data_IF_530351682109
#
_entry.id   IF_530351682109
#
_cell.length_a   1.000
_cell.length_b   1.000
_cell.length_c   1.000
_cell.angle_alpha   90.00
_cell.angle_beta   90.00
_cell.angle_gamma   90.00
#
_symmetry.space_group_name_H-M   'P 1'
#
loop_
_entity.id
_entity.type
_entity.pdbx_description
1 polymer ?
#
# COMPACT_ATOMS: atom_id res chain seq x y z
N UNK A 1 -1.70 -33.33 -0.30
CA UNK A 1 -2.76 -33.22 -1.27
C UNK A 1 -2.47 -31.29 -1.19
N UNK A 2 -3.53 -31.06 -2.53
CA UNK A 2 -3.65 -30.01 -3.16
C UNK A 2 -4.59 -28.94 -2.25
N UNK A 3 -4.29 -27.91 -2.05
CA UNK A 3 -5.00 -26.81 -1.02
C UNK A 3 -6.67 -26.35 -1.85
N UNK A 4 -7.54 -25.58 -0.76
CA UNK A 4 -8.80 -25.81 -1.54
C UNK A 4 -8.86 -24.74 -2.74
N UNK A 5 -7.45 -23.40 -2.49
CA UNK A 5 -7.51 -22.67 -3.58
C UNK A 5 -7.29 -23.00 -4.67
N UNK A 6 -6.32 -24.18 -5.31
CA UNK A 6 -5.86 -24.78 -6.09
C UNK A 6 -6.98 -26.09 -6.93
N UNK A 7 -7.68 -26.39 -5.67
CA UNK A 7 -9.08 -27.31 -5.79
C UNK A 7 -10.42 -26.06 -6.38
N UNK A 8 -10.47 -25.18 -5.94
CA UNK A 8 -11.61 -24.15 -6.26
C UNK A 8 -10.88 -23.65 -8.04
N UNK A 9 -9.66 -23.71 -8.54
CA UNK A 9 -9.35 -23.40 -9.13
C UNK A 9 -9.65 -24.41 -10.84
N UNK A 10 -9.24 -25.51 -10.12
CA UNK A 10 -9.15 -26.58 -11.20
C UNK A 10 -10.50 -26.97 -11.31
N UNK A 11 -11.71 -26.91 -10.03
CA UNK A 11 -12.80 -27.26 -10.31
C UNK A 11 -13.80 -25.75 -11.38
N UNK A 12 -13.01 -24.95 -11.39
CA UNK A 12 -13.57 -23.62 -12.07
C UNK A 12 -13.05 -24.01 -13.51
N UNK A 13 -12.05 -24.08 -13.67
CA UNK A 13 -11.85 -24.56 -15.23
C UNK A 13 -12.41 -26.05 -15.74
N UNK A 14 -12.72 -26.47 -15.21
CA UNK A 14 -13.04 -27.96 -15.48
C UNK A 14 -14.65 -27.45 -15.42
N UNK A 15 -15.31 -26.63 -15.20
CA UNK A 15 -16.89 -26.10 -15.17
C UNK A 15 -17.29 -25.73 -15.70
N UNK A 16 -15.72 -24.83 -16.72
CA UNK A 16 -15.89 -24.14 -18.08
C UNK A 16 -15.45 -24.64 -19.25
N UNK A 17 -15.10 -25.56 -19.30
CA UNK A 17 -14.54 -26.43 -20.45
C UNK A 17 -15.66 -26.96 -20.60
N UNK A 18 -16.80 -27.56 -19.80
CA UNK A 18 -17.60 -28.23 -20.34
C UNK A 18 -19.44 -27.63 -20.99
N UNK A 19 -18.89 -26.02 -21.00
CA UNK A 19 -20.27 -25.71 -21.04
C UNK A 19 -20.86 -24.76 -19.74
N UNK A 20 -20.45 -25.38 -18.67
CA UNK A 20 -21.82 -25.40 -17.71
C UNK A 20 -21.81 -23.78 -17.12
N UNK A 21 -21.44 -22.90 -17.82
CA UNK A 21 -21.48 -21.71 -17.56
C UNK A 21 -22.63 -21.17 -17.52
N UNK A 22 -23.03 -20.61 -16.52
CA UNK A 22 -24.69 -19.98 -16.82
C UNK A 22 -25.17 -19.13 -18.05
N UNK A 23 -26.17 -19.26 -18.11
CA UNK A 23 -26.53 -18.00 -19.56
C UNK A 23 -26.49 -16.66 -18.69
N UNK A 24 -26.05 -16.17 -19.74
CA UNK A 24 -26.10 -14.39 -19.67
C UNK A 24 -24.30 -14.09 -19.62
N UNK A 25 -23.40 -14.88 -18.75
CA UNK A 25 -22.21 -14.78 -18.73
C UNK A 25 -21.18 -15.21 -20.54
N UNK A 26 -20.74 -14.20 -20.36
CA UNK A 26 -20.06 -14.45 -21.86
C UNK A 26 -19.08 -15.51 -22.01
N UNK A 27 -19.21 -16.44 -22.86
CA UNK A 27 -18.23 -17.82 -23.57
C UNK A 27 -16.77 -16.97 -22.99
N UNK A 28 -16.08 -17.84 -21.93
CA UNK A 28 -15.17 -17.18 -21.39
C UNK A 28 -13.90 -17.39 -22.41
N UNK A 29 -13.47 -16.48 -22.68
CA UNK A 29 -11.95 -15.87 -22.87
C UNK A 29 -11.52 -16.62 -21.74
N UNK A 30 -10.51 -17.65 -22.10
CA UNK A 30 -9.57 -18.08 -21.09
C UNK A 30 -8.54 -17.06 -20.49
N UNK A 31 -8.23 -16.33 -21.20
CA UNK A 31 -7.45 -15.43 -20.56
C UNK A 31 -8.02 -14.45 -19.92
N UNK A 32 -8.90 -13.69 -20.13
CA UNK A 32 -9.53 -12.57 -19.14
C UNK A 32 -9.55 -13.50 -17.80
N UNK A 33 -10.87 -14.02 -17.69
CA UNK A 33 -11.28 -14.76 -16.94
C UNK A 33 -10.64 -15.82 -15.78
N UNK A 34 -9.37 -16.39 -16.34
CA UNK A 34 -8.21 -17.08 -15.87
C UNK A 34 -7.65 -15.86 -15.09
N UNK A 35 -7.38 -14.60 -15.48
CA UNK A 35 -6.71 -13.47 -14.71
C UNK A 35 -7.56 -13.40 -13.48
N UNK A 36 -8.76 -13.07 -13.71
CA UNK A 36 -9.52 -12.86 -12.42
C UNK A 36 -9.48 -14.30 -11.41
N UNK A 37 -9.46 -15.36 -11.41
CA UNK A 37 -10.12 -16.57 -10.83
C UNK A 37 -8.39 -16.99 -10.17
N UNK A 38 -7.37 -16.76 -10.74
CA UNK A 38 -5.88 -16.95 -9.75
C UNK A 38 -5.80 -15.87 -9.41
N UNK A 39 -6.07 -14.36 -9.09
CA UNK A 39 -6.25 -13.17 -8.87
C UNK A 39 -6.91 -13.58 -7.49
N UNK A 40 -8.53 -14.20 -7.40
CA UNK A 40 -9.45 -14.64 -6.10
C UNK A 40 -9.47 -15.53 -5.83
N UNK A 41 -8.79 -16.72 -6.27
CA UNK A 41 -8.34 -18.10 -5.93
C UNK A 41 -6.89 -17.73 -4.85
N UNK A 42 -5.97 -16.81 -5.35
CA UNK A 42 -4.50 -16.45 -4.59
C UNK A 42 -4.76 -15.77 -3.12
N UNK A 43 -5.94 -15.88 -2.69
CA UNK A 43 -6.15 -15.45 -1.06
C UNK A 43 -5.26 -15.65 0.16
N UNK A 44 -4.50 -16.77 -0.11
CA UNK A 44 -3.72 -17.34 0.75
C UNK A 44 -2.38 -16.58 0.34
N UNK A 45 -2.07 -15.99 -0.67
CA UNK A 45 -1.35 -15.09 -0.67
C UNK A 45 0.05 -15.43 -1.81
N UNK A 46 -0.70 -16.13 -2.74
CA UNK A 46 0.20 -16.51 -3.92
C UNK A 46 -1.12 -17.44 -4.91
N UNK A 47 -1.11 -17.08 -5.93
CA UNK A 47 -2.01 -17.55 -7.32
C UNK A 47 -1.76 -19.18 -6.90
N UNK A 48 -2.65 -19.66 -7.50
CA UNK A 48 -2.48 -21.29 -7.28
C UNK A 48 -1.93 -21.57 -8.76
N UNK A 49 -1.33 -22.75 -8.97
CA UNK A 49 -0.76 -23.33 -10.08
C UNK A 49 -1.43 -24.27 -10.83
N UNK A 50 -1.44 -24.80 -11.88
CA UNK A 50 -2.44 -25.53 -12.45
C UNK A 50 -1.56 -26.57 -12.55
N UNK A 51 -0.38 -26.66 -12.51
CA UNK A 51 1.22 -27.38 -12.64
C UNK A 51 0.75 -28.19 -11.10
N UNK A 52 0.18 -27.65 -9.76
CA UNK A 52 0.07 -28.21 -8.77
C UNK A 52 -0.68 -29.70 -8.47
N UNK A 53 0.15 -30.63 -8.22
CA UNK A 53 -0.49 -32.05 -8.33
C UNK A 53 -0.09 -32.94 -9.61
N UNK A 54 0.53 -32.43 -10.65
CA UNK A 54 0.68 -33.44 -12.03
C UNK A 54 -0.07 -33.63 -12.38
N UNK A 55 0.22 -34.06 -14.18
CA UNK A 55 -0.77 -33.63 -14.59
C UNK A 55 -1.64 -32.91 -15.55
N UNK A 56 -2.80 -33.23 -16.02
CA UNK A 56 -3.66 -32.27 -16.44
C UNK A 56 -4.80 -32.15 -15.65
N UNK A 57 -5.31 -30.66 -15.69
CA UNK A 57 -6.25 -29.76 -14.93
C UNK A 57 -7.37 -31.27 -14.75
N UNK A 58 -8.17 -31.64 -15.78
CA UNK A 58 -9.41 -33.18 -15.72
C UNK A 58 -8.92 -33.73 -15.17
N UNK A 59 -7.56 -34.31 -15.27
CA UNK A 59 -7.06 -35.74 -14.31
C UNK A 59 -7.26 -35.49 -13.30
N UNK A 60 -6.72 -34.12 -12.53
CA UNK A 60 -6.95 -33.96 -11.38
C UNK A 60 -8.18 -34.06 -10.75
N UNK A 61 -8.94 -33.40 -11.27
CA UNK A 61 -10.79 -32.88 -11.07
C UNK A 61 -10.76 -34.51 -10.88
N UNK A 62 -10.80 -34.93 -11.75
CA UNK A 62 -11.77 -36.72 -11.60
C UNK A 62 -10.92 -37.47 -10.22
N UNK A 63 -9.67 -37.11 -9.68
CA UNK A 63 -9.27 -37.57 -8.59
C UNK A 63 -9.32 -36.87 -7.27
N UNK A 64 -9.91 -35.84 -7.78
CA UNK A 64 -10.03 -35.07 -6.05
C UNK A 64 -11.49 -34.69 -6.15
N UNK A 65 -12.86 -34.77 -7.09
CA UNK A 65 -14.14 -34.69 -6.65
C UNK A 65 -14.84 -35.85 -7.28
N UNK A 66 -15.80 -35.81 -7.13
CA UNK A 66 -16.74 -37.00 -7.31
C UNK A 66 -18.34 -36.15 -8.23
N UNK A 67 -18.91 -36.80 -9.35
CA UNK A 67 -19.97 -36.37 -9.87
C UNK A 67 -21.04 -35.38 -9.36
N UNK A 68 -21.26 -35.91 -7.95
CA UNK A 68 -22.24 -34.96 -7.46
C UNK A 68 -21.08 -33.51 -6.45
N UNK A 69 -20.02 -33.05 -6.78
CA UNK A 69 -19.39 -32.36 -5.85
C UNK A 69 -19.26 -31.10 -6.95
N UNK A 70 -19.33 -32.01 -8.70
CA UNK A 70 -19.55 -30.87 -9.80
C UNK A 70 -20.84 -30.85 -9.71
N UNK A 71 -22.12 -31.60 -9.61
CA UNK A 71 -23.24 -31.06 -10.31
C UNK A 71 -23.47 -29.80 -8.47
N UNK A 72 -22.89 -30.16 -7.53
CA UNK A 72 -23.17 -29.39 -6.26
C UNK A 72 -22.71 -27.88 -6.56
N UNK A 73 -21.40 -28.08 -6.99
CA UNK A 73 -20.76 -26.52 -7.53
C UNK A 73 -22.00 -25.82 -8.84
N UNK A 74 -22.56 -26.94 -10.05
CA UNK A 74 -23.08 -25.85 -10.84
C UNK A 74 -24.22 -25.37 -10.34
N UNK A 75 -25.28 -26.12 -8.83
CA UNK A 75 -26.23 -25.45 -8.60
C UNK A 75 -25.53 -24.22 -7.14
N UNK A 76 -24.59 -24.19 -7.36
CA UNK A 76 -24.34 -23.22 -6.18
C UNK A 76 -24.16 -21.57 -6.81
N UNK A 77 -23.36 -22.40 -8.15
CA UNK A 77 -22.59 -21.19 -9.11
C UNK A 77 -24.34 -20.15 -10.08
N UNK A 78 -25.23 -20.99 -10.11
CA UNK A 78 -26.88 -21.01 -10.52
C UNK A 78 -27.16 -19.99 -9.21
N UNK A 79 -27.29 -20.57 -8.11
CA UNK A 79 -27.58 -19.63 -7.04
C UNK A 79 -26.94 -18.44 -6.81
N UNK A 80 -25.81 -18.32 -7.06
CA UNK A 80 -24.47 -16.98 -6.91
C UNK A 80 -25.09 -16.00 -7.68
N UNK A 81 -25.29 -16.66 -9.13
CA UNK A 81 -25.68 -15.82 -10.20
C UNK A 81 -27.07 -14.82 -9.99
N UNK A 82 -27.83 -15.97 -10.14
CA UNK A 82 -29.26 -15.79 -9.41
C UNK A 82 -29.47 -14.59 -8.77
N UNK A 83 -28.56 -14.74 -7.34
CA UNK A 83 -28.68 -13.78 -6.28
C UNK A 83 -28.30 -12.21 -6.53
N UNK A 84 -26.88 -12.78 -7.13
CA UNK A 84 -25.83 -11.38 -7.30
C UNK A 84 -25.91 -10.96 -8.23
N UNK A 85 -25.88 -11.65 -9.32
CA UNK A 85 -25.90 -11.02 -11.14
C UNK A 85 -26.87 -10.65 -11.73
N UNK A 86 -28.09 -11.01 -11.29
CA UNK A 86 -29.23 -11.20 -12.06
C UNK A 86 -29.27 -8.69 -12.62
N UNK A 87 -29.08 -8.21 -12.00
CA UNK A 87 -29.14 -6.75 -11.83
C UNK A 87 -28.49 -6.56 -13.11
N UNK A 88 -26.67 -6.94 -13.19
CA UNK A 88 -25.48 -6.87 -13.78
C UNK A 88 -25.57 -7.85 -15.62
N UNK A 89 -26.43 -8.59 -15.53
CA UNK A 89 -26.76 -9.65 -16.69
C UNK A 89 -26.68 -8.64 -17.78
N UNK A 90 -26.73 -9.09 -18.85
CA UNK A 90 -25.34 -9.52 -19.65
C UNK A 90 -24.23 -9.25 -19.21
N UNK A 91 -23.25 -9.89 -18.99
CA UNK A 91 -21.56 -9.13 -18.73
C UNK A 91 -21.14 -8.53 -20.30
N UNK A 92 -20.64 -7.37 -20.59
CA UNK A 92 -20.19 -7.31 -22.11
C UNK A 92 -18.64 -8.36 -22.04
N UNK A 93 -19.03 -8.63 -23.64
CA UNK A 93 -17.88 -9.21 -23.86
C UNK A 93 -16.76 -8.92 -23.56
N UNK A 94 -15.47 -9.56 -22.93
CA UNK A 94 -14.43 -8.81 -22.55
C UNK A 94 -13.01 -8.47 -24.22
N UNK A 95 -12.57 -7.46 -24.53
CA UNK A 95 -11.68 -7.29 -25.39
C UNK A 95 -10.98 -7.44 -24.88
N UNK A 96 -9.49 -6.61 -26.02
CA UNK A 96 -7.68 -7.05 -25.52
C UNK A 96 -7.30 -5.67 -24.53
N UNK A 97 -8.49 -4.48 -24.74
CA UNK A 97 -8.07 -3.27 -23.54
C UNK A 97 -8.71 -3.69 -22.27
N UNK A 98 -9.61 -4.66 -22.29
CA UNK A 98 -9.96 -4.92 -20.94
C UNK A 98 -9.06 -5.84 -19.83
N UNK A 99 -8.55 -6.90 -20.69
CA UNK A 99 -7.91 -7.85 -20.34
C UNK A 99 -6.15 -7.16 -20.11
N UNK A 100 -6.41 -6.11 -20.81
CA UNK A 100 -5.00 -5.51 -20.42
C UNK A 100 -5.31 -4.71 -18.74
N UNK A 101 -6.29 -4.21 -18.75
CA UNK A 101 -6.85 -3.25 -17.59
C UNK A 101 -6.74 -4.34 -16.59
N UNK A 102 -7.57 -5.29 -16.70
CA UNK A 102 -7.19 -6.30 -15.85
C UNK A 102 -5.96 -6.69 -15.29
N UNK A 103 -4.78 -6.93 -16.01
CA UNK A 103 -3.99 -7.16 -16.23
C UNK A 103 -3.07 -6.69 -15.24
N UNK A 104 -3.31 -4.82 -15.26
CA UNK A 104 -2.67 -4.01 -14.77
C UNK A 104 -3.24 -4.19 -13.05
N UNK A 105 -4.96 -4.08 -12.51
CA UNK A 105 -5.31 -4.35 -11.49
C UNK A 105 -5.56 -5.24 -10.92
N UNK A 106 -5.10 -6.56 -11.20
CA UNK A 106 -5.47 -7.94 -10.69
C UNK A 106 -4.94 -7.99 -9.01
N UNK A 107 -3.38 -8.00 -9.01
CA UNK A 107 -3.18 -7.29 -7.40
C UNK A 107 -3.94 -6.45 -6.61
N UNK A 108 -4.51 -5.44 -7.28
CA UNK A 108 -5.69 -5.40 -6.10
C UNK A 108 -7.00 -6.08 -5.91
N UNK A 109 -7.13 -6.62 -6.77
CA UNK A 109 -7.87 -7.70 -6.76
C UNK A 109 -8.02 -8.86 -6.09
N UNK A 110 -6.45 -9.23 -6.14
CA UNK A 110 -5.87 -10.60 -5.30
C UNK A 110 -5.73 -10.39 -3.67
N UNK A 111 -5.60 -8.63 -4.07
CA UNK A 111 -5.07 -8.31 -1.82
C UNK A 111 -6.39 -7.95 -1.52
N UNK A 112 -7.88 -7.27 -2.02
CA UNK A 112 -9.26 -7.79 -1.93
C UNK A 112 -9.83 -9.14 -1.30
N UNK A 113 -8.91 -10.16 -2.52
CA UNK A 113 -9.43 -11.30 -2.19
C UNK A 113 -9.12 -12.03 -0.18
N UNK A 114 -8.01 -11.44 -0.78
CA UNK A 114 -6.93 -11.67 1.16
C UNK A 114 -7.61 -11.29 2.12
N UNK A 115 -7.86 -9.80 1.76
CA UNK A 115 -8.69 -9.25 2.89
C UNK A 115 -10.20 -10.03 3.30
N UNK A 116 -10.89 -9.73 2.66
CA UNK A 116 -12.63 -10.67 1.90
C UNK A 116 -12.02 -11.62 2.56
N UNK A 117 -11.59 -12.95 2.31
CA UNK A 117 -11.32 -14.50 3.05
C UNK A 117 -10.42 -14.13 4.39
N UNK A 118 -9.81 -12.92 4.88
CA UNK A 118 -9.38 -13.30 5.60
C UNK A 118 -10.66 -12.75 7.39
N UNK A 119 -11.71 -11.60 6.42
CA UNK A 119 -12.56 -11.16 7.41
C UNK A 119 -13.86 -12.19 7.51
N UNK A 120 -14.03 -13.22 6.13
CA UNK A 120 -15.38 -13.72 6.47
C UNK A 120 -15.09 -15.02 6.82
N UNK A 121 -13.46 -14.96 7.29
CA UNK A 121 -13.91 -16.47 7.66
C UNK A 121 -13.22 -16.52 9.22
N UNK A 122 -13.53 -15.13 9.90
CA UNK A 122 -12.85 -14.37 11.47
C UNK A 122 -14.90 -14.97 11.64
N UNK A 123 -14.70 -15.96 12.74
CA UNK A 123 -15.76 -16.39 13.25
C UNK A 123 -16.41 -15.67 14.41
N UNK A 124 -15.76 -14.51 14.96
CA UNK A 124 -16.06 -13.49 15.64
C UNK A 124 -16.97 -12.58 14.68
N UNK A 125 -16.99 -12.40 13.57
CA UNK A 125 -17.73 -11.56 12.66
C UNK A 125 -18.95 -12.76 12.00
N UNK A 126 -18.45 -13.55 11.75
CA UNK A 126 -18.90 -14.54 11.31
C UNK A 126 -19.29 -16.06 11.26
N UNK A 127 -20.34 -15.84 12.37
CA UNK A 127 -20.56 -17.33 12.77
C UNK A 127 -20.99 -18.64 12.82
N UNK A 128 -20.03 -19.45 13.03
CA UNK A 128 -21.00 -20.38 12.32
C UNK A 128 -22.47 -21.15 12.66
N UNK A 129 -23.01 -21.67 12.44
CA UNK A 129 -24.29 -21.62 11.99
C UNK A 129 -24.69 -23.22 11.47
N UNK A 130 -25.23 -23.97 12.79
CA UNK A 130 -25.21 -25.40 12.73
C UNK A 130 -26.99 -26.12 12.09
N UNK A 131 -27.50 -24.69 11.76
CA UNK A 131 -28.80 -24.86 11.36
C UNK A 131 -28.53 -24.50 9.82
N UNK A 132 -29.02 -25.54 8.21
CA UNK A 132 -28.63 -24.57 7.28
C UNK A 132 -29.61 -24.15 6.97
N UNK A 133 -29.70 -22.78 5.87
CA UNK A 133 -30.32 -21.86 5.48
C UNK A 133 -29.98 -21.97 3.72
N UNK A 134 -31.01 -21.67 3.32
CA UNK A 134 -30.92 -21.31 1.73
C UNK A 134 -29.82 -20.47 1.57
N UNK A 135 -29.46 -19.82 0.44
CA UNK A 135 -28.61 -19.15 0.24
C UNK A 135 -29.00 -17.72 0.50
N UNK A 136 -30.57 -17.23 -0.28
CA UNK A 136 -31.21 -16.02 -0.34
C UNK A 136 -31.99 -15.60 1.10
N UNK A 137 -31.76 -16.69 1.85
CA UNK A 137 -32.02 -16.50 3.29
C UNK A 137 -30.58 -16.05 4.07
N UNK A 138 -29.96 -16.44 3.79
CA UNK A 138 -28.56 -16.21 4.82
C UNK A 138 -27.93 -15.08 4.12
N UNK A 139 -28.11 -14.20 3.06
CA UNK A 139 -27.25 -13.41 2.38
C UNK A 139 -27.74 -12.14 3.14
N UNK A 140 -29.31 -11.59 3.51
CA UNK A 140 -28.98 -10.24 4.26
C UNK A 140 -28.51 -10.45 4.74
N UNK A 141 -28.52 -11.75 6.26
CA UNK A 141 -27.60 -11.51 7.41
C UNK A 141 -25.81 -11.71 6.71
N UNK A 142 -25.42 -12.12 5.92
CA UNK A 142 -23.86 -12.39 5.55
C UNK A 142 -23.64 -10.60 5.49
N UNK A 143 -24.72 -9.72 4.30
CA UNK A 143 -24.22 -8.12 4.59
C UNK A 143 -24.31 -7.19 6.23
N UNK A 144 -25.10 -7.72 6.64
CA UNK A 144 -25.14 -7.41 8.20
C UNK A 144 -23.75 -7.73 8.66
N UNK A 145 -23.10 -8.58 8.84
CA UNK A 145 -22.00 -9.32 9.49
C UNK A 145 -21.33 -8.54 8.56
N UNK A 146 -21.40 -8.32 7.37
CA UNK A 146 -20.36 -7.45 6.22
C UNK A 146 -19.95 -6.10 7.02
N UNK A 147 -20.88 -5.53 6.91
CA UNK A 147 -21.04 -4.28 7.47
C UNK A 147 -20.53 -4.02 8.93
N UNK A 148 -20.88 -4.68 10.01
CA UNK A 148 -20.21 -4.99 11.17
C UNK A 148 -18.78 -4.92 10.84
N UNK A 149 -18.36 -6.16 10.43
CA UNK A 149 -16.89 -6.31 10.22
C UNK A 149 -16.15 -5.31 9.51
N UNK A 150 -16.43 -4.65 8.80
CA UNK A 150 -16.01 -3.78 8.04
C UNK A 150 -15.80 -2.39 9.05
N UNK A 151 -16.98 -2.18 9.96
CA UNK A 151 -17.01 -0.74 11.03
C UNK A 151 -15.93 -1.35 12.12
N UNK A 152 -15.67 -2.60 12.17
CA UNK A 152 -15.49 -3.16 13.75
C UNK A 152 -13.58 -3.11 13.14
N UNK A 153 -13.50 -3.18 12.20
CA UNK A 153 -12.04 -3.19 11.40
C UNK A 153 -11.34 -2.01 11.32
N UNK A 154 -11.80 -0.96 11.55
CA UNK A 154 -11.40 0.50 11.16
C UNK A 154 -10.61 0.82 9.68
N UNK A 155 -11.18 -0.42 8.39
CA UNK A 155 -10.64 0.03 7.48
C UNK A 155 -11.65 1.33 6.28
N UNK A 156 -12.28 1.55 7.29
CA UNK A 156 -13.32 2.93 6.29
C UNK A 156 -12.54 3.84 6.34
N UNK A 157 -12.13 4.88 5.60
CA UNK A 157 -11.89 5.96 5.13
C UNK A 157 -11.97 7.07 6.17
N UNK A 158 -11.83 7.58 6.77
CA UNK A 158 -12.24 8.93 7.95
C UNK A 158 -11.90 10.09 6.74
N UNK A 159 -13.14 11.21 7.05
CA UNK A 159 -13.28 12.28 6.13
C UNK A 159 -12.41 13.16 6.55
N UNK A 160 -11.48 13.30 5.13
CA UNK A 160 -10.16 14.33 5.03
C UNK A 160 -10.89 15.72 5.75
N UNK A 161 -10.54 16.30 6.30
CA UNK A 161 -10.00 17.82 6.94
C UNK A 161 -9.84 18.90 5.54
N UNK A 162 -10.56 19.74 5.39
CA UNK A 162 -11.10 21.21 4.50
C UNK A 162 -9.92 22.25 5.29
N UNK A 163 -8.86 22.25 4.34
CA UNK A 163 -8.35 23.78 5.04
C UNK A 163 -8.39 24.95 4.14
N UNK A 164 -8.27 26.19 4.65
CA UNK A 164 -8.45 27.36 3.53
C UNK A 164 -7.00 27.68 3.75
N UNK A 165 -6.01 27.26 4.74
CA UNK A 165 -4.53 27.34 4.50
C UNK A 165 -4.11 26.50 5.34
N UNK A 166 -3.17 25.74 4.46
CA UNK A 166 -3.03 23.82 4.99
C UNK A 166 -1.37 24.36 5.96
N UNK A 167 -0.95 25.40 6.24
CA UNK A 167 0.04 25.56 6.80
C UNK A 167 -0.38 25.45 8.60
N UNK A 168 -1.69 25.60 8.68
CA UNK A 168 -1.88 25.77 9.88
C UNK A 168 -2.37 24.52 10.82
N UNK A 169 -1.85 23.46 9.68
CA UNK A 169 -1.56 21.53 10.14
C UNK A 169 -0.70 22.41 11.56
N UNK A 170 0.06 23.28 11.52
CA UNK A 170 1.05 23.26 12.22
C UNK A 170 0.87 24.55 13.10
N UNK A 171 0.32 24.45 14.58
CA UNK A 171 0.44 25.42 15.43
C UNK A 171 1.68 26.17 15.71
N UNK A 172 2.92 25.80 15.45
CA UNK A 172 4.39 26.26 15.92
C UNK A 172 4.56 26.97 14.57
N UNK A 173 4.02 26.66 12.93
CA UNK A 173 4.54 27.49 12.10
C UNK A 173 4.23 29.08 11.54
N UNK A 174 4.68 29.42 12.29
CA UNK A 174 4.47 31.24 12.64
C UNK A 174 4.79 31.51 11.62
N UNK A 175 5.95 30.85 10.50
CA UNK A 175 6.85 31.63 9.27
C UNK A 175 6.99 29.99 8.59
N UNK A 176 6.08 29.72 7.77
CA UNK A 176 6.69 29.19 6.57
C UNK A 176 7.76 29.51 5.77
N UNK A 177 8.51 28.65 5.70
CA UNK A 177 9.80 28.25 5.12
C UNK A 177 9.48 28.57 3.34
N UNK A 178 9.89 29.26 2.41
CA UNK A 178 9.89 28.85 0.70
C UNK A 178 9.76 27.42 0.41
N UNK A 179 10.16 26.34 1.46
CA UNK A 179 9.81 25.29 0.64
C UNK A 179 7.96 25.03 1.11
N UNK A 180 7.87 25.09 2.46
CA UNK A 180 6.48 25.02 3.24
C UNK A 180 5.75 26.10 2.66
N UNK A 181 6.08 27.36 1.88
CA UNK A 181 5.44 27.95 1.22
C UNK A 181 4.92 27.42 -0.48
N UNK A 182 6.07 26.85 -0.67
CA UNK A 182 5.96 26.33 -2.43
C UNK A 182 4.83 24.77 -1.93
N UNK A 183 5.00 23.94 -0.83
CA UNK A 183 4.01 23.23 -0.72
C UNK A 183 2.37 23.73 -0.66
N UNK A 184 2.21 24.60 0.11
CA UNK A 184 1.04 25.39 0.53
C UNK A 184 0.12 25.48 -0.91
N UNK A 185 0.99 26.00 -1.44
CA UNK A 185 0.67 26.56 -2.86
C UNK A 185 0.64 26.63 -4.26
N UNK A 186 1.49 25.56 -4.50
CA UNK A 186 1.50 24.48 -5.98
C UNK A 186 0.49 23.95 -6.44
N UNK A 187 -0.40 24.49 -7.55
CA UNK A 187 -1.08 24.01 -8.36
C UNK A 187 -0.90 22.80 -8.43
N UNK A 188 -1.91 22.06 -8.43
CA UNK A 188 -1.97 20.40 -7.84
C UNK A 188 -2.70 20.24 -9.44
N UNK A 189 -2.26 19.27 -10.44
CA UNK A 189 -2.07 18.59 -11.39
C UNK A 189 -3.74 17.45 -11.05
N UNK A 190 -4.20 17.07 -11.87
CA UNK A 190 -5.57 16.28 -12.06
C UNK A 190 -4.64 15.04 -12.46
N UNK A 191 -4.90 13.85 -11.20
CA UNK A 191 -4.64 12.18 -11.23
C UNK A 191 -3.44 12.53 -10.22
N UNK A 192 -2.25 11.89 -9.96
CA UNK A 192 -1.17 11.28 -9.19
C UNK A 192 0.27 11.93 -9.69
N UNK A 193 0.42 12.65 -9.27
CA UNK A 193 2.11 13.83 -8.67
C UNK A 193 2.85 12.64 -8.26
N UNK A 194 4.30 12.74 -8.88
CA UNK A 194 5.28 13.08 -8.09
C UNK A 194 6.48 14.30 -7.45
N UNK A 195 6.30 14.26 -6.56
CA UNK A 195 6.93 15.56 -5.84
C UNK A 195 8.31 15.41 -5.27
N UNK A 196 9.56 15.88 -5.58
CA UNK A 196 11.00 15.68 -5.13
C UNK A 196 10.92 16.82 -4.56
N UNK A 197 11.31 17.23 -3.39
CA UNK A 197 11.50 18.07 -2.36
C UNK A 197 13.22 18.32 -1.71
N UNK A 198 14.12 18.92 -2.69
CA UNK A 198 15.64 18.86 -2.04
C UNK A 198 15.78 20.18 -1.57
N UNK A 199 16.24 19.89 -0.71
CA UNK A 199 16.39 21.03 0.52
C UNK A 199 17.31 20.72 1.89
N UNK A 200 18.36 21.98 2.64
CA UNK A 200 19.55 21.14 3.48
C UNK A 200 18.29 20.72 4.91
N UNK A 201 19.09 20.08 5.54
CA UNK A 201 18.75 19.50 6.99
C UNK A 201 18.30 20.82 7.81
N UNK A 202 17.16 20.28 8.45
CA UNK A 202 16.60 21.53 8.92
C UNK A 202 15.60 22.76 8.21
N UNK A 203 15.54 22.51 6.83
CA UNK A 203 14.82 23.43 5.99
C UNK A 203 13.12 23.43 6.12
N UNK A 204 13.02 22.31 7.00
CA UNK A 204 11.32 21.97 7.06
C UNK A 204 10.33 21.28 6.44
N UNK A 205 11.41 20.38 5.43
CA UNK A 205 10.96 19.43 4.30
C UNK A 205 10.04 18.12 5.03
N UNK A 206 9.52 17.88 6.50
CA UNK A 206 9.02 17.09 6.33
C UNK A 206 7.39 17.69 6.71
N UNK A 207 7.40 19.00 7.21
CA UNK A 207 6.03 19.70 7.27
C UNK A 207 6.00 19.90 5.96
N UNK A 208 6.58 20.70 5.12
CA UNK A 208 6.25 20.61 3.74
C UNK A 208 5.75 19.29 2.80
N UNK A 209 6.16 18.14 3.28
CA UNK A 209 5.60 16.99 2.75
C UNK A 209 4.56 16.92 3.09
N UNK A 210 4.03 16.62 4.39
CA UNK A 210 2.57 16.95 5.15
C UNK A 210 1.88 17.76 4.40
N UNK A 211 1.86 18.85 4.65
CA UNK A 211 1.23 20.17 3.73
C UNK A 211 0.63 20.07 2.38
N UNK A 212 1.62 19.21 1.69
CA UNK A 212 1.04 18.84 0.16
C UNK A 212 0.13 17.59 0.20
N UNK A 213 0.97 16.88 1.43
CA UNK A 213 0.04 14.98 1.34
C UNK A 213 -1.80 15.88 1.94
N UNK A 214 -1.65 16.72 2.98
CA UNK A 214 -3.00 17.70 3.12
C UNK A 214 -3.70 17.62 2.19
N UNK A 215 -3.34 18.39 1.25
CA UNK A 215 -4.00 19.04 -0.16
C UNK A 215 -4.16 17.96 -1.29
N UNK A 216 -3.38 17.18 -1.26
CA UNK A 216 -3.60 16.05 -2.16
C UNK A 216 -4.70 15.29 -1.63
N UNK A 217 -4.93 15.13 -0.25
CA UNK A 217 -5.94 14.43 0.31
C UNK A 217 -7.08 15.23 0.32
N UNK A 218 -7.03 16.62 0.34
CA UNK A 218 -7.91 17.49 0.32
C UNK A 218 -8.71 17.59 -1.46
N UNK A 219 -7.84 17.53 -2.12
CA UNK A 219 -8.24 17.27 -3.54
C UNK A 219 -9.01 16.15 -3.44
N UNK A 220 -8.96 14.85 -3.00
CA UNK A 220 -9.62 13.85 -3.36
C UNK A 220 -8.58 12.92 -3.84
N UNK A 221 -7.51 13.05 -3.82
CA UNK A 221 -6.37 12.06 -4.85
C UNK A 221 -5.56 10.92 -3.47
N UNK A 222 -5.57 11.16 -2.64
CA UNK A 222 -5.65 9.87 -1.40
C UNK A 222 -6.57 10.38 -0.34
N UNK A 223 -6.17 8.96 0.84
CA UNK A 223 -7.50 9.20 1.87
C UNK A 223 -6.29 9.30 2.96
N UNK A 224 -5.14 8.66 2.50
CA UNK A 224 -4.04 8.89 3.97
C UNK A 224 -2.58 8.88 3.86
N UNK A 225 -2.16 8.32 4.54
CA UNK A 225 -0.62 8.36 4.01
C UNK A 225 0.46 7.03 4.44
N UNK A 226 1.94 6.48 3.58
CA UNK A 226 2.75 5.80 4.28
C UNK A 226 3.59 6.83 4.40
N UNK A 227 4.53 6.74 5.54
CA UNK A 227 5.83 7.56 6.03
C UNK A 227 7.11 6.63 6.02
N UNK A 228 8.18 6.13 4.64
CA UNK A 228 9.06 5.46 4.54
C UNK A 228 10.28 6.36 5.13
N UNK A 229 11.18 5.37 5.95
CA UNK A 229 11.77 6.36 6.36
C UNK A 229 13.29 5.40 6.29
N UNK A 230 14.51 5.73 6.01
CA UNK A 230 15.63 4.90 6.24
C UNK A 230 16.05 3.35 7.29
N UNK A 231 15.23 3.81 8.15
CA UNK A 231 16.15 3.06 9.69
C UNK A 231 14.72 3.30 10.80
N UNK A 232 15.08 2.12 11.99
CA UNK A 232 13.88 1.63 13.00
C UNK A 232 13.97 3.20 13.72
N UNK A 233 15.04 3.95 13.89
CA UNK A 233 15.31 4.70 14.66
C UNK A 233 14.39 6.44 14.19
N UNK A 234 14.89 6.43 13.18
CA UNK A 234 13.92 7.59 12.43
C UNK A 234 13.06 6.94 12.24
N UNK A 235 12.24 6.07 12.11
CA UNK A 235 10.68 5.95 12.05
C UNK A 235 10.23 6.02 13.15
N UNK A 236 10.80 5.84 14.58
CA UNK A 236 9.96 5.96 16.15
C UNK A 236 10.23 7.18 16.28
N UNK A 237 10.90 8.24 15.58
CA UNK A 237 10.93 9.71 16.01
C UNK A 237 10.06 10.16 14.97
N UNK A 238 9.73 9.70 13.80
CA UNK A 238 9.18 9.98 13.22
C UNK A 238 7.14 10.03 13.25
N UNK A 239 7.30 8.79 14.06
CA UNK A 239 5.64 8.06 14.15
C UNK A 239 5.29 9.27 15.36
N UNK A 240 6.07 9.80 16.57
CA UNK A 240 5.62 10.61 17.77
C UNK A 240 5.46 12.03 16.94
N UNK A 241 6.38 12.51 15.67
CA UNK A 241 5.78 13.87 15.24
C UNK A 241 4.66 13.69 14.28
N UNK A 242 4.48 12.82 13.52
CA UNK A 242 3.37 12.66 13.11
C UNK A 242 2.20 11.86 13.77
N UNK A 243 2.37 11.39 14.78
CA UNK A 243 1.50 11.00 16.28
C UNK A 243 0.76 13.27 16.56
N UNK A 244 1.64 13.76 16.47
CA UNK A 244 1.03 15.17 16.97
C UNK A 244 -0.17 15.41 15.71
N UNK A 245 0.11 15.05 15.13
CA UNK A 245 -0.40 16.12 13.94
C UNK A 245 -1.41 15.04 12.75
N UNK A 246 -1.43 14.08 13.14
CA UNK A 246 -2.18 12.97 11.92
C UNK A 246 -3.65 13.36 11.92
N UNK A 247 -4.14 13.70 13.55
CA UNK A 247 -5.76 13.95 13.67
C UNK A 247 -6.07 14.54 12.76
N UNK A 248 -5.62 15.89 12.63
CA UNK A 248 -5.56 17.36 12.04
C UNK A 248 -5.90 16.77 10.40
N UNK A 249 -5.24 15.82 10.15
CA UNK A 249 -5.70 16.12 8.85
C UNK A 249 -6.97 15.10 8.19
N UNK A 250 -7.89 15.21 9.03
CA UNK A 250 -9.31 14.51 8.99
C UNK A 250 -10.03 15.58 10.04
N UNK A 251 -11.51 15.07 9.90
CA UNK A 251 -12.57 15.82 10.51
C UNK A 251 -12.24 15.70 11.64
N UNK A 252 -12.93 16.45 12.24
CA UNK A 252 -13.40 16.59 13.86
C UNK A 252 -14.17 14.97 14.17
N UNK A 253 -14.03 14.52 15.40
CA UNK A 253 -15.33 13.66 15.80
C UNK A 253 -14.60 12.09 14.88
N UNK A 254 -13.63 11.86 13.47
CA UNK A 254 -13.25 11.04 12.93
C UNK A 254 -12.67 10.37 14.06
N UNK A 255 -12.11 8.78 14.04
CA UNK A 255 -10.87 8.04 14.52
C UNK A 255 -10.63 7.60 13.58
N UNK A 256 -8.98 8.47 12.65
CA UNK A 256 -8.31 7.79 12.07
C UNK A 256 -7.23 6.64 13.09
N UNK A 257 -6.49 5.75 12.52
CA UNK A 257 -5.89 5.11 12.55
C UNK A 257 -4.23 5.76 12.26
N UNK A 258 -3.22 4.98 12.89
CA UNK A 258 -1.95 5.59 13.12
C UNK A 258 -1.44 4.40 13.68
N UNK A 259 -0.08 3.80 12.72
CA UNK A 259 0.58 2.48 12.60
C UNK A 259 1.90 2.54 12.61
N UNK A 260 2.61 2.26 13.34
CA UNK A 260 3.99 1.98 13.05
C UNK A 260 4.46 0.57 12.66
N UNK A 261 5.09 1.16 11.59
CA UNK A 261 5.89 -0.46 10.75
C UNK A 261 7.18 -0.76 10.94
N UNK A 262 7.66 -1.25 11.76
CA UNK A 262 8.98 -1.65 11.81
C UNK A 262 9.67 -3.43 12.78
N UNK A 263 10.74 -4.00 12.57
CA UNK A 263 11.09 -4.99 13.21
C UNK A 263 10.88 -5.07 14.70
N UNK A 264 11.59 -3.79 15.60
CA UNK A 264 11.58 -3.58 16.56
C UNK A 264 10.28 -2.67 17.31
N UNK A 265 9.39 -2.57 17.10
CA UNK A 265 8.34 -1.32 17.32
C UNK A 265 7.23 -1.64 18.55
N UNK A 266 8.17 -2.87 19.35
CA UNK A 266 7.69 -3.75 20.80
C UNK A 266 8.62 -3.05 21.66
N UNK A 267 9.44 -2.05 21.27
CA UNK A 267 10.72 -1.07 22.08
C UNK A 267 9.74 -0.27 22.25
N UNK A 268 8.36 0.45 21.51
CA UNK A 268 8.02 1.25 22.02
C UNK A 268 6.92 1.96 22.88
N UNK A 269 6.84 2.26 23.74
CA UNK A 269 6.43 2.42 24.62
C UNK A 269 4.91 2.85 24.23
N UNK A 270 4.49 3.83 23.40
CA UNK A 270 3.56 4.29 22.86
C UNK A 270 2.62 3.50 21.82
N UNK A 271 3.55 2.69 21.64
CA UNK A 271 2.83 1.36 21.07
C UNK A 271 2.49 0.59 21.55
N UNK A 272 2.99 -0.34 22.40
CA UNK A 272 2.24 -0.89 23.71
C UNK A 272 0.98 -0.23 23.87
N UNK A 273 1.03 0.79 24.62
CA UNK A 273 -0.56 1.67 25.11
C UNK A 273 -1.75 1.37 24.15
N UNK A 274 -1.30 1.35 22.06
CA UNK A 274 -2.21 1.08 21.51
C UNK A 274 -2.74 -0.27 20.94
N UNK A 275 -1.96 -0.62 21.33
CA UNK A 275 -2.16 -2.34 20.77
C UNK A 275 -2.88 -3.36 22.24
N UNK A 276 -2.48 -2.50 23.45
CA UNK A 276 -3.48 -2.72 24.88
C UNK A 276 -5.11 -2.44 24.69
N UNK A 277 -5.42 -1.59 24.10
CA UNK A 277 -6.98 -0.81 23.86
C UNK A 277 -7.90 -2.34 22.95
N UNK A 278 -6.49 -3.41 22.18
CA UNK A 278 -7.47 -3.95 20.98
C UNK A 278 -7.56 -5.31 21.80
N UNK A 279 -6.57 -5.84 22.81
CA UNK A 279 -6.46 -7.08 23.52
C UNK A 279 -7.72 -8.01 24.22
N UNK A 280 -8.61 -7.27 24.71
CA UNK A 280 -9.49 -7.71 25.60
C UNK A 280 -10.94 -8.75 24.75
N UNK A 281 -10.45 -9.82 23.93
CA UNK A 281 -11.13 -10.97 23.82
C UNK A 281 -10.85 -11.94 23.88
N UNK A 282 -11.08 -13.31 24.59
CA UNK A 282 -10.21 -13.96 24.96
C UNK A 282 -10.61 -15.36 23.72
N UNK A 283 -9.50 -15.64 22.88
CA UNK A 283 -9.54 -16.64 21.73
C UNK A 283 -9.84 -18.22 22.60
N UNK A 284 -10.21 -19.07 21.70
CA UNK A 284 -11.10 -20.39 21.73
C UNK A 284 -9.90 -21.26 21.08
N UNK A 285 -9.53 -21.83 22.48
CA UNK A 285 -8.66 -22.62 22.36
C UNK A 285 -8.90 -24.04 22.33
N UNK A 286 -9.58 -24.42 20.76
CA UNK A 286 -9.82 -25.94 20.33
C UNK A 286 -9.57 -26.17 19.04
N UNK A 287 -8.00 -26.10 18.36
CA UNK A 287 -8.27 -26.63 17.45
C UNK A 287 -6.49 -27.38 16.71
N UNK A 288 -6.38 -28.47 16.19
CA UNK A 288 -4.96 -29.27 16.75
C UNK A 288 -4.00 -28.46 15.23
N UNK A 289 -3.24 -29.01 15.42
CA UNK A 289 -1.58 -27.98 14.97
C UNK A 289 -1.36 -28.64 14.15
N UNK A 290 -1.80 -28.92 12.63
CA UNK A 290 -1.57 -28.90 11.48
C UNK A 290 -2.36 -28.19 10.53
N UNK A 291 -3.40 -27.18 10.73
CA UNK A 291 -4.27 -26.70 9.53
C UNK A 291 -4.22 -25.62 10.36
N UNK A 292 -3.33 -24.95 10.65
CA UNK A 292 -3.93 -23.17 10.90
C UNK A 292 -4.92 -22.87 10.20
N UNK A 293 -6.01 -22.79 10.61
CA UNK A 293 -7.13 -22.28 10.10
C UNK A 293 -7.64 -21.07 9.44
N UNK A 294 -8.15 -20.71 8.53
CA UNK A 294 -8.24 -19.07 7.99
C UNK A 294 -8.47 -18.14 9.12
N UNK A 295 -8.92 -18.18 10.50
CA UNK A 295 -9.39 -17.50 11.11
C UNK A 295 -8.00 -17.52 12.33
N UNK A 296 -7.38 -18.73 12.65
CA UNK A 296 -6.55 -18.05 12.97
C UNK A 296 -4.91 -17.53 12.37
N UNK A 297 -5.03 -17.67 11.18
CA UNK A 297 -4.29 -16.70 10.04
C UNK A 297 -4.99 -15.06 10.08
N UNK A 298 -6.10 -14.90 9.88
CA UNK A 298 -6.46 -13.56 10.02
C UNK A 298 -6.09 -13.04 11.80
N UNK A 299 -6.62 -13.85 12.72
CA UNK A 299 -6.37 -13.27 14.53
C UNK A 299 -4.70 -13.23 14.33
N UNK A 300 -3.64 -13.84 13.81
CA UNK A 300 -2.47 -13.43 13.88
C UNK A 300 -1.99 -12.38 12.79
N UNK A 301 -2.43 -12.29 11.73
CA UNK A 301 -2.67 -11.52 11.03
C UNK A 301 -3.11 -9.89 11.95
N UNK A 302 -4.62 -9.98 12.38
CA UNK A 302 -4.86 -9.02 12.92
C UNK A 302 -3.66 -8.18 14.17
N UNK A 303 -3.30 -9.37 14.60
CA UNK A 303 -2.39 -8.90 16.00
C UNK A 303 -1.08 -8.59 15.05
N UNK A 304 -0.74 -8.97 13.99
CA UNK A 304 0.44 -8.89 13.36
C UNK A 304 0.56 -6.96 12.61
N UNK A 305 0.71 -5.98 13.44
CA UNK A 305 0.86 -4.49 13.09
C UNK A 305 1.65 -4.23 12.27
N UNK A 306 2.42 -5.46 11.50
CA UNK A 306 3.41 -4.91 10.93
C UNK A 306 2.54 -4.94 9.30
N UNK A 307 1.69 -6.02 9.22
CA UNK A 307 1.16 -6.19 7.91
C UNK A 307 -0.08 -5.09 7.75
N UNK A 308 -0.96 -5.11 8.86
CA UNK A 308 -1.68 -3.63 9.31
C UNK A 308 -1.29 -2.16 9.17
N UNK A 309 -0.04 -1.60 9.36
CA UNK A 309 0.43 -0.64 8.98
C UNK A 309 0.30 -0.06 7.74
N UNK A 310 0.43 -0.88 6.63
CA UNK A 310 -0.03 -0.68 5.02
C UNK A 310 -1.53 -0.07 4.81
N UNK A 311 -2.45 -0.59 5.77
CA UNK A 311 -3.68 -0.87 5.32
C UNK A 311 -4.29 0.43 6.69
N UNK A 312 -3.51 0.59 7.93
CA UNK A 312 -4.01 2.05 8.37
C UNK A 312 -3.91 3.31 7.41
N UNK A 313 -4.80 4.05 8.02
CA UNK A 313 -4.99 5.34 7.37
C UNK A 313 -3.77 6.05 7.08
N UNK A 314 -2.90 6.13 8.15
CA UNK A 314 -1.70 6.57 8.31
C UNK A 314 -0.62 5.50 8.99
N UNK A 315 0.43 5.00 7.69
CA UNK A 315 1.21 4.66 8.10
C UNK A 315 2.90 5.31 8.42
N UNK A 316 3.59 4.89 9.31
CA UNK A 316 5.09 5.34 9.39
C UNK A 316 6.18 4.24 9.50
N UNK A 317 6.96 3.71 8.85
CA UNK A 317 7.66 2.78 9.28
C UNK A 317 8.78 2.76 8.34
N UNK A 318 9.53 1.79 7.89
CA UNK A 318 10.79 1.71 7.23
C UNK A 318 10.64 1.34 5.71
N UNK A 319 11.62 2.22 5.18
CA UNK A 319 11.14 1.74 3.68
C UNK A 319 11.23 0.28 2.93
N UNK A 320 11.44 -0.56 4.18
CA UNK A 320 12.08 -1.92 3.60
C UNK A 320 10.33 -2.68 3.36
N UNK A 321 9.62 -1.97 4.41
CA UNK A 321 8.11 -2.88 4.37
C UNK A 321 7.17 -2.25 3.44
N UNK A 322 7.58 -0.76 2.97
CA UNK A 322 7.08 -0.80 1.78
C UNK A 322 7.12 -1.61 0.51
N UNK A 323 8.90 -1.76 0.36
CA UNK A 323 9.34 -2.39 -0.88
C UNK A 323 9.13 -3.84 -1.01
N UNK A 324 8.81 -4.28 0.39
CA UNK A 324 8.33 -5.67 0.40
C UNK A 324 6.91 -6.02 -0.67
N UNK A 325 6.32 -4.70 -0.93
CA UNK A 325 4.55 -4.85 -2.05
C UNK A 325 5.17 -4.97 -3.39
N UNK A 326 6.39 -5.22 -3.82
CA UNK A 326 7.19 -5.11 -4.68
C UNK A 326 7.67 -6.63 -5.22
N UNK A 327 7.85 -7.32 -3.98
CA UNK A 327 9.18 -8.19 -4.44
C UNK A 327 8.28 -9.44 -3.73
N UNK A 328 8.46 -10.61 -4.72
CA UNK A 328 7.71 -11.90 -4.47
C UNK A 328 7.88 -12.40 -3.01
N UNK A 329 6.81 -11.78 -2.38
CA UNK A 329 6.74 -12.07 -1.02
C UNK A 329 5.21 -12.86 -0.40
N UNK A 330 4.95 -13.78 0.27
CA UNK A 330 4.01 -14.13 0.56
C UNK A 330 2.86 -12.36 0.84
N UNK A 331 1.79 -12.62 0.62
CA UNK A 331 0.66 -11.45 0.79
C UNK A 331 1.25 -10.26 0.02
N UNK A 332 1.79 -10.22 -0.91
CA UNK A 332 2.59 -9.07 -1.50
C UNK A 332 1.28 -8.05 -2.48
N UNK A 333 0.29 -9.34 -2.53
CA UNK A 333 -1.00 -8.03 -2.77
C UNK A 333 -1.60 -6.88 -1.95
N UNK A 334 -1.78 -7.51 -0.58
CA UNK A 334 -2.15 -7.09 0.29
C UNK A 334 -2.03 -5.86 1.12
N UNK A 335 -0.07 -5.76 0.65
CA UNK A 335 0.63 -4.93 0.87
C UNK A 335 0.89 -3.90 -0.25
N UNK A 336 0.36 -4.34 -1.35
CA UNK A 336 -0.27 -3.57 -2.40
C UNK A 336 -1.61 -3.28 -2.22
N UNK A 337 -2.50 -2.96 -1.90
CA UNK A 337 -3.58 -3.04 -1.76
C UNK A 337 -3.75 -1.47 -0.54
N UNK A 338 -2.64 -2.32 0.63
CA UNK A 338 -2.88 -1.33 1.72
C UNK A 338 -2.02 0.23 1.34
N UNK A 339 -1.14 -0.10 0.85
CA UNK A 339 -0.54 1.26 -0.49
C UNK A 339 -1.00 2.40 -1.21
N UNK A 340 -2.04 1.50 -1.80
CA UNK A 340 -3.63 2.00 -3.03
C UNK A 340 -4.20 3.06 -2.17
N UNK A 341 -4.34 4.56 -2.33
CA UNK A 341 -5.13 5.48 -2.11
C UNK A 341 -4.33 6.11 -0.87
N UNK A 342 -3.56 6.13 -0.87
CA UNK A 342 -2.14 6.73 -0.23
C UNK A 342 -1.51 7.23 -0.43
N UNK A 343 -0.76 8.53 0.15
CA UNK A 343 0.30 9.58 -0.45
C UNK A 343 1.72 9.09 0.35
N UNK A 344 2.66 8.11 -0.69
CA UNK A 344 3.77 7.68 -0.39
C UNK A 344 5.10 8.40 -0.19
N UNK A 345 5.17 8.62 1.15
CA UNK A 345 6.45 9.54 1.46
C UNK A 345 7.68 8.82 1.64
N UNK A 346 8.72 9.31 1.61
CA UNK A 346 9.96 8.36 1.45
C UNK A 346 11.27 9.68 1.98
N UNK A 347 11.41 9.27 2.72
CA UNK A 347 12.72 10.44 3.45
C UNK A 347 13.79 9.78 3.26
N UNK A 348 14.95 10.88 3.30
CA UNK A 348 16.45 10.61 2.69
C UNK A 348 16.84 9.79 1.61
N UNK A 349 16.08 10.19 0.38
CA UNK A 349 16.49 9.04 -0.65
C UNK A 349 17.72 8.97 -1.08
N UNK A 350 18.26 9.84 -0.71
CA UNK A 350 20.13 9.75 -1.11
C UNK A 350 20.58 8.60 -0.24
N UNK A 351 20.04 8.59 1.01
CA UNK A 351 20.84 7.69 1.42
C UNK A 351 20.44 5.40 1.36
N UNK A 352 19.99 5.73 0.28
CA UNK A 352 19.75 4.41 -0.02
C UNK A 352 21.21 3.43 -0.89
N UNK A 353 20.97 2.69 -0.87
CA UNK A 353 21.97 1.65 -1.54
C UNK A 353 21.79 2.02 -2.98
N UNK A 354 22.00 0.98 -4.35
CA UNK A 354 22.06 0.83 -5.47
C UNK A 354 20.85 -0.11 -5.67
N UNK A 355 20.90 -1.43 -4.58
CA UNK A 355 19.66 -2.26 -4.49
C UNK A 355 18.26 -1.80 -3.82
N UNK A 356 18.33 -1.12 -2.91
CA UNK A 356 16.86 -0.58 -2.50
C UNK A 356 16.44 1.07 -3.04
N UNK A 357 17.18 1.46 -4.27
CA UNK A 357 16.98 2.39 -5.59
C UNK A 357 16.61 1.55 -6.54
N UNK A 358 17.07 0.25 -6.53
CA UNK A 358 16.29 -0.51 -7.54
C UNK A 358 15.04 -1.14 -7.30
N UNK A 359 14.94 -1.50 -6.42
CA UNK A 359 13.54 -1.82 -5.68
C UNK A 359 12.30 -0.77 -5.31
N UNK A 360 13.18 0.33 -5.13
CA UNK A 360 12.36 2.12 -5.23
C UNK A 360 11.44 1.98 -5.95
N UNK A 361 12.26 2.06 -7.35
CA UNK A 361 11.90 2.62 -8.55
C UNK A 361 11.10 1.57 -8.90
N UNK A 362 11.09 0.12 -8.71
CA UNK A 362 9.61 -0.61 -9.14
C UNK A 362 8.17 -0.31 -8.28
N UNK A 363 8.87 0.26 -6.71
CA UNK A 363 7.70 0.30 -6.09
C UNK A 363 7.12 2.06 -6.64
N UNK A 364 7.52 2.57 -7.02
CA UNK A 364 7.31 3.76 -7.56
C UNK A 364 6.37 3.98 -9.03
N UNK A 365 7.13 2.74 -9.88
CA UNK A 365 5.84 2.28 -10.80
C UNK A 365 4.90 1.99 -10.75
N UNK A 366 5.33 0.84 -9.73
CA UNK A 366 3.60 0.40 -9.36
C UNK A 366 2.51 1.13 -8.51
N UNK A 367 3.33 1.67 -7.80
CA UNK A 367 2.57 2.87 -7.12
C UNK A 367 1.53 4.09 -8.04
N UNK A 368 2.59 4.68 -9.06
CA UNK A 368 1.83 5.48 -9.71
C UNK A 368 0.84 4.50 -10.42
N UNK A 369 0.93 3.49 -10.88
CA UNK A 369 -0.03 2.54 -11.80
C UNK A 369 -0.91 2.54 -11.56
N UNK A 370 -1.39 2.28 -9.90
CA UNK A 370 -2.42 2.32 -9.43
C UNK A 370 -2.92 3.66 -8.58
N UNK A 371 -2.38 4.77 -9.64
CA UNK A 371 -2.97 6.01 -9.30
C UNK A 371 -2.61 6.77 -7.89
N UNK A 372 -1.33 6.32 -7.12
CA UNK A 372 -0.83 6.41 -6.24
C UNK A 372 -0.15 7.97 -6.30
N UNK A 373 0.15 8.95 -5.23
CA UNK A 373 0.64 10.04 -5.31
C UNK A 373 1.89 9.85 -4.47
N UNK A 374 3.16 10.25 -4.48
CA UNK A 374 4.43 10.31 -4.09
C UNK A 374 5.24 11.36 -3.99
N UNK A 375 5.85 11.63 -2.38
CA UNK A 375 6.23 12.83 -1.82
C UNK A 375 8.04 12.14 -1.80
N UNK A 376 8.74 12.66 -2.39
CA UNK A 376 10.23 12.41 -1.76
C UNK A 376 10.85 13.10 -1.35
N UNK A 377 12.03 13.10 -0.16
CA UNK A 377 12.53 13.67 0.35
C UNK A 377 14.05 13.58 0.73
N UNK A 378 14.73 14.57 0.52
CA UNK A 378 16.55 14.20 0.34
C UNK A 378 17.31 15.54 0.44
N UNK A 379 17.90 15.50 0.77
CA UNK A 379 19.34 16.55 1.41
C UNK A 379 19.26 17.27 -0.18
N UNK A 380 20.28 16.40 -1.32
CA UNK A 380 20.50 15.96 -2.16
C UNK A 380 20.49 15.11 -3.30
N UNK A 381 20.30 14.82 -4.67
CA UNK A 381 20.37 13.92 -5.06
C UNK A 381 20.98 14.42 -6.43
N UNK A 382 21.87 13.18 -7.40
CA UNK A 382 22.53 13.59 -8.22
C UNK A 382 21.45 13.88 -9.00
N UNK A 383 21.81 14.18 -10.19
CA UNK A 383 21.21 14.83 -11.74
C UNK A 383 20.62 13.35 -12.07
N UNK A 384 21.60 12.42 -12.40
CA UNK A 384 21.12 10.93 -13.24
C UNK A 384 20.07 10.19 -11.99
N UNK A 385 20.48 10.54 -10.79
CA UNK A 385 19.30 10.13 -9.79
C UNK A 385 17.86 10.20 -9.75
N UNK A 386 17.74 11.31 -10.12
CA UNK A 386 16.56 12.38 -9.99
C UNK A 386 15.93 11.74 -11.34
N UNK A 387 16.71 11.96 -12.91
CA UNK A 387 15.77 10.96 -13.99
C UNK A 387 15.79 9.93 -13.81
N UNK A 388 16.45 9.03 -12.84
CA UNK A 388 15.99 7.61 -13.02
C UNK A 388 14.44 7.33 -12.22
N UNK A 389 14.70 8.21 -10.92
CA UNK A 389 13.28 8.18 -10.38
C UNK A 389 12.00 8.61 -10.76
N UNK A 390 12.41 9.84 -11.62
CA UNK A 390 10.90 10.18 -12.19
C UNK A 390 10.86 9.41 -13.71
N UNK A 391 11.51 8.66 -14.11
CA UNK A 391 11.34 8.00 -14.96
C UNK A 391 10.18 7.10 -14.60
N UNK A 392 11.07 6.24 -13.53
CA UNK A 392 10.63 5.02 -13.24
C UNK A 392 9.21 5.29 -12.93
N UNK A 393 8.24 6.75 -12.00
CA UNK A 393 7.04 6.92 -11.68
C UNK A 393 6.16 7.58 -13.07
N UNK A 394 7.11 7.79 -14.21
CA UNK A 394 6.28 8.32 -15.48
C UNK A 394 5.56 7.00 -16.32
N UNK A 395 6.62 5.65 -15.84
CA UNK A 395 6.43 4.66 -16.96
C UNK A 395 5.27 4.19 -15.74
N UNK A 396 5.09 4.03 -14.56
CA UNK A 396 4.17 3.89 -13.84
C UNK A 396 2.57 4.57 -14.56
N UNK A 397 2.77 5.94 -15.26
CA UNK A 397 1.69 6.73 -14.78
C UNK A 397 1.10 6.31 -17.08
N UNK A 398 2.17 5.25 -17.67
CA UNK A 398 2.30 4.87 -18.87
C UNK A 398 3.09 5.51 -19.68
N UNK A 399 3.79 6.60 -19.31
CA UNK A 399 4.72 7.67 -20.04
C UNK A 399 6.00 7.39 -20.09
N UNK A 400 6.27 6.83 -21.38
CA UNK A 400 7.85 6.00 -21.48
C UNK A 400 8.61 6.99 -22.40
N UNK A 401 8.19 8.24 -22.47
CA UNK A 401 9.51 8.98 -22.72
C UNK A 401 10.30 9.72 -21.70
N UNK A 402 11.08 9.35 -21.63
CA UNK A 402 12.42 9.34 -21.09
C UNK A 402 12.60 11.07 -20.52
N UNK A 403 13.23 11.03 -19.64
CA UNK A 403 12.92 12.56 -19.28
C UNK A 403 14.51 13.43 -18.74
N UNK A 404 14.98 14.29 -19.75
CA UNK A 404 16.31 14.67 -18.79
C UNK A 404 15.85 15.96 -18.46
N UNK A 405 16.92 16.51 -17.31
CA UNK A 405 16.85 17.61 -16.69
C UNK A 405 17.94 18.10 -17.05
N UNK A 406 17.79 19.42 -17.03
CA UNK A 406 19.12 20.61 -17.15
C UNK A 406 19.35 21.49 -15.83
N UNK A 407 17.65 21.24 -14.97
CA UNK A 407 18.18 22.34 -13.58
C UNK A 407 18.82 21.58 -12.30
N UNK A 408 19.93 22.15 -12.00
CA UNK A 408 21.38 22.20 -11.43
C UNK A 408 20.99 23.19 -9.97
N UNK A 409 19.33 23.84 -9.86
CA UNK A 409 19.33 25.37 -8.85
C UNK A 409 19.35 24.28 -8.17
N UNK A 410 19.17 24.73 -6.48
CA UNK A 410 19.59 24.40 -4.99
C UNK A 410 18.97 25.73 -4.00
N UNK A 411 18.06 25.54 -3.33
CA UNK A 411 17.65 23.82 -3.33
C UNK A 411 16.24 23.96 -4.34
N UNK A 412 15.54 23.06 -4.52
CA UNK A 412 14.47 22.31 -5.68
C UNK A 412 13.14 21.67 -5.15
N UNK A 413 12.46 22.07 -6.03
CA UNK A 413 10.76 21.52 -5.44
C UNK A 413 10.68 21.34 -7.15
N UNK A 414 10.82 19.70 -7.55
CA UNK A 414 10.25 19.20 -9.01
C UNK A 414 8.88 18.51 -8.26
N UNK A 415 7.93 18.85 -8.97
CA UNK A 415 6.36 18.29 -9.88
C UNK A 415 6.32 17.64 -11.10
N UNK A 416 6.19 16.68 -10.78
CA UNK A 416 5.74 15.62 -12.08
C UNK A 416 4.76 14.80 -12.07
N UNK A 417 3.76 15.16 -12.93
CA UNK A 417 2.50 14.81 -13.83
C UNK A 417 2.43 14.43 -15.28
N UNK A 418 1.64 15.14 -15.71
CA UNK A 418 1.14 15.23 -17.43
C UNK A 418 3.09 15.96 -17.51
N UNK A 419 3.34 16.84 -16.81
CA UNK A 419 4.46 17.82 -17.08
C UNK A 419 5.57 17.92 -16.14
N UNK A 420 6.94 18.19 -16.37
CA UNK A 420 7.75 18.30 -15.20
C UNK A 420 7.77 19.69 -15.12
N UNK A 421 7.71 20.38 -13.48
CA UNK A 421 8.09 21.73 -13.73
C UNK A 421 8.90 21.68 -12.22
N UNK A 422 9.97 22.26 -12.40
CA UNK A 422 10.94 22.72 -11.40
C UNK A 422 11.09 24.32 -10.34
N UNK A 423 10.79 24.18 -9.27
CA UNK A 423 10.64 25.63 -8.69
C UNK A 423 11.61 25.27 -7.75
N UNK A 424 12.46 26.46 -8.15
CA UNK A 424 13.95 26.80 -7.03
C UNK A 424 13.47 27.54 -5.74
N UNK A 425 13.87 26.88 -4.35
CA UNK A 425 13.48 27.64 -3.38
C UNK A 425 14.62 28.22 -3.29
N UNK A 426 14.40 29.46 -2.25
CA UNK A 426 15.33 29.66 -1.15
C UNK A 426 15.75 29.33 -0.11
N UNK A 427 16.90 29.15 0.41
CA UNK A 427 17.67 28.74 1.69
C UNK A 427 17.22 29.76 2.83
N UNK A 428 16.73 29.57 3.48
CA UNK A 428 16.69 30.59 4.91
C UNK A 428 17.74 31.22 5.08
N UNK A 429 17.67 32.46 5.57
CA UNK A 429 19.07 33.03 6.24
C UNK A 429 20.23 32.13 6.70
N UNK A 430 19.38 31.93 8.33
CA UNK A 430 19.71 31.03 9.46
C UNK A 430 20.55 29.73 8.89
N UNK A 431 20.28 29.33 7.67
CA UNK A 431 20.55 28.37 7.56
C UNK A 431 21.86 27.91 6.57
N UNK A 432 22.13 29.39 6.15
CA UNK A 432 22.98 29.63 4.67
C UNK A 432 24.30 29.66 5.65
N UNK A 433 25.59 28.47 5.20
CA UNK A 433 26.90 28.42 5.86
C UNK A 433 27.74 28.61 5.27
N UNK A 434 28.71 29.27 5.49
CA UNK A 434 30.23 29.33 4.69
C UNK A 434 31.27 28.50 5.21
N UNK A 435 31.09 26.71 4.22
CA UNK A 435 32.56 26.42 4.81
C UNK A 435 33.62 27.01 4.06
N UNK A 436 34.36 26.45 4.80
CA UNK A 436 36.04 26.71 3.91
C UNK A 436 36.34 25.46 4.12
N UNK A 437 36.80 24.69 2.90
CA UNK A 437 37.28 23.91 2.51
C UNK A 437 38.65 23.62 1.97
N UNK A 438 39.35 22.80 3.22
CA UNK A 438 41.14 22.86 2.84
C UNK A 438 41.17 21.27 2.50
N UNK A 439 42.31 21.21 1.69
CA UNK A 439 42.56 19.73 1.15
C UNK A 439 44.23 19.40 2.37
N UNK A 440 44.44 18.26 2.82
CA UNK A 440 45.40 17.72 3.15
C UNK A 440 45.72 16.21 2.48
N UNK A 441 46.76 16.55 2.07
CA UNK A 441 47.58 14.98 1.87
C UNK A 441 48.40 14.24 2.54
N UNK A 442 48.67 14.58 4.09
CA UNK A 442 49.22 13.85 4.64
C UNK A 442 48.80 13.62 5.91
N UNK A 443 48.64 12.21 6.14
CA UNK A 443 48.35 11.66 7.96
C UNK A 443 48.63 12.07 8.56
N UNK A 444 49.81 12.50 9.12
CA UNK A 444 50.13 13.10 10.34
C UNK A 444 49.94 14.49 10.42
N UNK A 445 49.30 15.17 9.42
CA UNK A 445 48.69 16.78 9.41
C UNK A 445 47.08 16.31 9.52
N UNK A 446 46.35 15.45 8.83
CA UNK A 446 44.90 14.86 9.13
C UNK A 446 44.97 14.85 10.98
N UNK A 447 45.43 13.56 11.50
CA UNK A 447 45.73 13.37 12.61
C UNK A 447 45.99 14.64 14.16
N UNK A 448 47.13 15.51 13.02
CA UNK A 448 47.09 17.03 14.26
C UNK A 448 45.82 17.57 14.28
N UNK A 449 44.91 17.80 12.79
CA UNK A 449 44.05 18.38 12.64
C UNK A 449 42.72 18.29 13.45
N UNK A 450 42.62 16.60 13.51
CA UNK A 450 41.35 15.96 14.87
C UNK A 450 41.64 16.05 15.91
N UNK A 451 43.17 16.16 16.24
CA UNK A 451 43.37 16.37 17.81
C UNK A 451 42.76 17.52 18.22
N UNK A 452 43.38 18.47 17.19
CA UNK A 452 43.34 20.38 17.37
C UNK A 452 41.49 20.86 17.93
N UNK A 453 41.21 19.45 16.80
CA UNK A 453 39.26 19.56 16.86
C UNK A 453 39.00 19.62 18.08
N UNK A 454 39.07 18.36 18.30
CA UNK A 454 38.90 17.57 19.47
C UNK A 454 39.13 18.18 20.98
N UNK A 455 40.15 19.00 20.70
CA UNK A 455 40.88 19.52 22.36
C UNK A 455 40.04 21.00 22.22
N UNK A 456 39.33 21.68 21.14
CA UNK A 456 38.26 22.32 21.19
C UNK A 456 37.02 22.50 21.71
N UNK A 457 36.30 21.27 21.45
CA UNK A 457 35.41 21.15 21.88
C UNK A 457 34.17 20.73 20.56
N UNK A 458 35.05 20.52 19.50
CA UNK A 458 34.32 20.26 17.92
C UNK A 458 34.18 18.50 17.58
#
# INVERSE_FOLDING_TARGET
EPCHDTLGLWLWMELVDIEAVPEGIPSPDHGFWEIWMRATAGHHGKPPLESEGGGTVGANVEKAFMAEDLEAARRFMSDVKDLILQDVLPLPKPGSAHTKILKKHSWRLAGLGVLADWLGSNQSLFPYRSQPLSLSEYWPKALEFADKAVASTGLAWSPVKDWDDPTKLFDYLKSPTPLQNYAATVELEDGPQLFLLEDVTGAGKTEAALILTQRLMQAGRAQGLYFALPSMATSNQMYRRVGEVYRRLYREGSNPSLVLSHGARQLVKEFKESVLQSEDQPGDRSYQPDESSASAQCNAWLADNRKKALLAEVGVGTLDQALLAVLPARHQSLRLIGLSGKVLLVDEVHAYDDYMMSLLKKLLMAHASQGGSVILLSATLPLETRERLIDAYRRGLGIDEGCELDDNRYPLATQIGKEIRAHACETRPQLKRRVQVSMVHDEKAILARISEVTQKGG
#
